data_IF_776766578590
#
_entry.id   IF_776766578590
#
_cell.length_a   1.000
_cell.length_b   1.000
_cell.length_c   1.000
_cell.angle_alpha   90.00
_cell.angle_beta   90.00
_cell.angle_gamma   90.00
#
_symmetry.space_group_name_H-M   'P 1'
#
loop_
_entity.id
_entity.type
_entity.pdbx_description
1 polymer ?
#
# COMPACT_ATOMS: atom_id res chain seq x y z
N UNK A 1 16.21 -23.49 -1.26
CA UNK A 1 14.70 -24.67 0.11
C UNK A 1 13.60 -24.43 -0.56
N UNK A 2 12.92 -25.46 -0.87
CA UNK A 2 11.55 -25.41 -1.03
C UNK A 2 10.62 -25.63 0.01
N UNK A 3 9.82 -24.68 0.61
CA UNK A 3 9.24 -24.44 2.33
C UNK A 3 8.41 -25.23 1.65
N UNK A 4 7.47 -24.55 1.10
CA UNK A 4 6.03 -25.00 1.05
C UNK A 4 5.02 -25.22 -0.23
N UNK A 5 4.34 -26.09 -1.11
CA UNK A 5 3.58 -25.62 -2.15
C UNK A 5 1.93 -25.73 -1.32
N UNK A 6 1.52 -24.54 -2.02
CA UNK A 6 0.18 -24.40 -1.73
C UNK A 6 -0.78 -24.43 -3.18
N UNK A 7 -1.50 -25.82 -3.01
CA UNK A 7 -2.46 -25.79 -4.36
C UNK A 7 -3.42 -24.78 -4.03
N UNK A 8 -3.80 -23.57 -4.74
CA UNK A 8 -4.73 -22.88 -4.93
C UNK A 8 -5.94 -23.42 -5.94
N UNK A 9 -5.93 -24.28 -6.59
CA UNK A 9 -6.98 -24.92 -7.32
C UNK A 9 -7.90 -25.83 -6.54
N UNK A 10 -7.47 -26.37 -4.73
CA UNK A 10 -8.85 -26.37 -4.06
C UNK A 10 -10.12 -25.55 -4.18
N UNK A 11 -11.00 -26.65 -4.46
CA UNK A 11 -12.58 -26.01 -4.12
C UNK A 11 -13.11 -24.89 -3.27
N UNK A 12 -13.03 -23.68 -3.20
CA UNK A 12 -13.30 -22.94 -3.15
C UNK A 12 -12.90 -21.36 -2.49
N UNK A 13 -11.15 -21.62 -2.90
CA UNK A 13 -10.14 -20.64 -2.35
C UNK A 13 -10.29 -19.50 -3.43
N UNK A 14 -10.47 -20.02 -4.55
CA UNK A 14 -10.68 -18.58 -5.62
C UNK A 14 -9.26 -18.68 -6.47
N UNK A 15 -9.02 -17.49 -7.30
CA UNK A 15 -7.65 -17.09 -7.91
C UNK A 15 -6.90 -16.15 -7.11
N UNK A 16 -5.16 -16.32 -6.44
CA UNK A 16 -5.07 -15.62 -5.91
C UNK A 16 -4.42 -14.22 -6.97
N UNK A 17 -4.79 -13.43 -6.18
CA UNK A 17 -4.54 -11.82 -7.06
C UNK A 17 -3.10 -10.67 -6.40
N UNK A 18 -2.86 -11.17 -4.79
CA UNK A 18 -1.49 -11.02 -4.19
C UNK A 18 -1.37 -11.61 -3.27
N UNK A 19 0.00 -11.57 -3.16
CA UNK A 19 0.67 -12.24 -2.14
C UNK A 19 1.99 -11.34 -1.38
N UNK A 20 1.50 -11.52 0.03
CA UNK A 20 2.47 -10.74 0.96
C UNK A 20 3.22 -11.76 1.95
N UNK A 21 4.25 -11.11 2.70
CA UNK A 21 5.02 -12.24 3.60
C UNK A 21 5.41 -11.24 4.76
N UNK A 22 5.33 -11.64 5.94
CA UNK A 22 5.95 -10.57 7.01
C UNK A 22 7.38 -11.01 6.99
N UNK A 23 7.83 -9.95 7.31
CA UNK A 23 9.57 -9.65 7.55
C UNK A 23 10.29 -10.87 7.77
N UNK A 24 9.59 -11.61 9.02
CA UNK A 24 10.25 -12.96 9.37
C UNK A 24 10.09 -14.27 8.46
N UNK A 25 9.32 -13.96 7.22
CA UNK A 25 9.11 -14.67 6.97
C UNK A 25 8.04 -16.38 7.38
N UNK A 26 7.52 -15.85 8.46
CA UNK A 26 6.91 -16.94 8.98
C UNK A 26 5.51 -16.82 8.68
N UNK A 27 4.50 -15.91 8.59
CA UNK A 27 3.22 -16.02 8.25
C UNK A 27 3.25 -15.03 6.22
N UNK A 28 1.87 -15.70 5.73
CA UNK A 28 2.07 -15.51 4.04
C UNK A 28 0.48 -14.54 4.12
N UNK A 29 0.00 -13.98 3.89
CA UNK A 29 -1.40 -13.02 3.37
C UNK A 29 -1.17 -13.46 1.93
N UNK A 30 -2.83 -14.04 1.61
CA UNK A 30 -2.98 -14.37 0.35
C UNK A 30 -4.34 -13.37 0.03
N UNK A 31 -4.23 -12.91 -0.77
CA UNK A 31 -5.68 -12.21 -1.90
C UNK A 31 -5.89 -13.29 -2.51
N UNK A 32 -7.41 -13.59 -1.99
CA UNK A 32 -7.92 -14.31 -3.56
C UNK A 32 -9.33 -13.73 -4.14
N UNK A 33 -9.48 -13.95 -4.97
CA UNK A 33 -10.58 -13.41 -5.91
C UNK A 33 -11.45 -14.61 -6.06
N UNK A 34 -13.11 -14.60 -6.06
CA UNK A 34 -13.84 -15.72 -6.92
C UNK A 34 -15.55 -14.88 -6.88
N UNK A 35 -16.30 -15.65 -7.63
CA UNK A 35 -17.62 -15.02 -7.97
C UNK A 35 -18.80 -16.75 -7.10
N UNK A 36 -18.97 -15.95 -6.55
CA UNK A 36 -20.15 -17.08 -5.88
C UNK A 36 -21.35 -16.50 -5.81
N UNK A 37 -22.38 -17.16 -6.41
CA UNK A 37 -24.05 -16.62 -6.89
C UNK A 37 -24.02 -15.57 -7.78
N UNK A 38 -23.17 -15.04 -8.31
CA UNK A 38 -23.23 -14.08 -9.25
C UNK A 38 -22.28 -12.77 -8.52
N UNK A 39 -21.99 -12.47 -7.79
CA UNK A 39 -21.55 -11.62 -7.09
C UNK A 39 -19.96 -11.66 -7.05
N UNK A 40 -19.39 -11.29 -6.89
CA UNK A 40 -17.92 -10.65 -6.56
C UNK A 40 -17.37 -10.31 -5.40
N UNK A 41 -16.44 -11.59 -5.17
CA UNK A 41 -16.02 -12.12 -3.58
C UNK A 41 -14.68 -12.45 -3.42
N UNK A 42 -14.10 -11.45 -2.56
CA UNK A 42 -12.66 -11.60 -1.52
C UNK A 42 -12.14 -12.64 -0.41
N UNK A 43 -11.22 -13.61 -0.78
CA UNK A 43 -10.91 -13.55 0.76
C UNK A 43 -9.36 -13.36 1.09
N UNK A 44 -9.40 -13.05 2.27
CA UNK A 44 -8.16 -12.94 3.08
C UNK A 44 -7.42 -13.50 3.99
N UNK A 45 -6.18 -14.69 3.45
CA UNK A 45 -6.21 -15.77 3.85
C UNK A 45 -4.54 -15.52 4.58
N UNK A 46 -4.44 -15.56 5.80
CA UNK A 46 -3.44 -15.99 6.44
C UNK A 46 -2.92 -17.48 6.60
N UNK A 47 -1.83 -17.81 6.23
CA UNK A 47 -0.89 -18.96 6.19
C UNK A 47 0.36 -18.97 7.49
N UNK A 48 0.64 -19.53 8.57
CA UNK A 48 1.62 -19.87 9.35
C UNK A 48 2.60 -20.72 8.87
N UNK A 49 3.78 -20.60 8.71
CA UNK A 49 5.02 -21.63 8.93
C UNK A 49 5.80 -22.17 9.91
N UNK A 50 5.50 -21.54 10.65
CA UNK A 50 5.61 -21.71 12.05
C UNK A 50 4.66 -22.65 13.50
N UNK A 51 5.21 -22.46 14.29
CA UNK A 51 4.61 -23.71 15.24
C UNK A 51 2.70 -23.44 15.76
N UNK A 52 2.47 -22.31 15.23
CA UNK A 52 1.36 -21.69 15.00
C UNK A 52 -0.02 -22.43 13.86
N UNK A 53 0.76 -22.43 12.98
CA UNK A 53 0.27 -23.66 11.34
C UNK A 53 0.36 -25.06 11.73
N UNK A 54 0.95 -25.56 12.58
CA UNK A 54 1.45 -26.72 12.87
C UNK A 54 0.25 -27.54 13.11
N UNK A 55 -0.10 -28.69 12.44
CA UNK A 55 -1.50 -29.61 12.47
C UNK A 55 -2.72 -28.90 12.04
N UNK A 56 -2.79 -28.16 11.32
CA UNK A 56 -3.74 -27.40 10.38
C UNK A 56 -3.36 -27.49 9.50
N UNK A 57 -4.59 -27.77 8.31
CA UNK A 57 -4.56 -27.51 7.16
C UNK A 57 -4.08 -26.57 6.36
N UNK A 58 -3.28 -27.08 5.45
CA UNK A 58 -2.29 -26.04 4.36
C UNK A 58 -1.74 -25.05 5.40
N UNK A 59 -1.19 -25.30 6.88
CA UNK A 59 -1.12 -24.32 8.15
C UNK A 59 -2.18 -22.56 7.87
N UNK A 60 -3.11 -23.02 7.35
CA UNK A 60 -3.74 -22.10 7.60
C UNK A 60 -4.54 -21.73 8.78
N UNK A 61 -4.04 -19.90 9.09
CA UNK A 61 -4.61 -19.58 10.88
C UNK A 61 -5.71 -18.98 11.08
N UNK A 62 -6.10 -17.99 9.91
CA UNK A 62 -6.92 -17.24 9.48
C UNK A 62 -7.39 -16.89 8.37
N UNK A 63 -9.05 -16.77 8.13
CA UNK A 63 -9.52 -16.10 6.91
C UNK A 63 -10.52 -15.09 7.18
N UNK A 64 -10.57 -14.58 6.26
CA UNK A 64 -11.93 -12.99 6.41
C UNK A 64 -12.41 -13.03 4.90
N UNK A 65 -13.49 -12.60 4.71
CA UNK A 65 -14.12 -12.81 3.40
C UNK A 65 -15.16 -11.41 3.29
N UNK A 66 -15.26 -10.79 2.09
CA UNK A 66 -15.22 -9.46 1.61
C UNK A 66 -16.32 -9.43 0.26
N UNK A 67 -17.34 -9.53 0.46
CA UNK A 67 -18.55 -9.75 -0.38
C UNK A 67 -18.70 -8.40 -1.55
N UNK A 68 -18.45 -8.34 -2.50
CA UNK A 68 -18.91 -7.17 -2.90
C UNK A 68 -17.73 -6.07 -3.29
N UNK A 69 -16.51 -6.72 -2.89
CA UNK A 69 -15.38 -5.90 -2.72
C UNK A 69 -13.88 -6.62 -3.83
N UNK A 70 -13.28 -6.17 -4.53
CA UNK A 70 -12.06 -6.50 -4.69
C UNK A 70 -11.03 -6.54 -4.17
N UNK A 71 -10.13 -7.57 -3.14
CA UNK A 71 -9.46 -7.15 -3.00
C UNK A 71 -8.39 -6.97 -3.39
N UNK A 72 -6.96 -6.00 -3.88
CA UNK A 72 -6.51 -6.46 -4.87
C UNK A 72 -4.66 -6.23 -4.39
N UNK A 73 -4.85 -5.21 -3.25
CA UNK A 73 -2.88 -5.27 -2.75
C UNK A 73 -3.32 -5.55 -1.08
N UNK A 74 -2.41 -5.89 -1.05
CA UNK A 74 -1.70 -6.51 0.17
C UNK A 74 -0.50 -6.84 0.54
N UNK A 75 0.01 -5.69 2.18
CA UNK A 75 1.36 -6.14 2.74
C UNK A 75 1.77 -5.85 4.03
N UNK A 76 2.59 -5.89 4.23
CA UNK A 76 3.10 -5.96 6.23
C UNK A 76 3.77 -4.63 6.30
N UNK A 77 3.24 -3.75 7.03
CA UNK A 77 3.83 -2.72 8.07
C UNK A 77 4.93 -3.46 9.10
N UNK A 78 4.74 -4.42 9.56
CA UNK A 78 5.71 -4.79 10.25
C UNK A 78 5.44 -6.60 10.43
N UNK A 79 5.50 -7.19 11.61
CA UNK A 79 5.57 -8.65 11.85
C UNK A 79 4.35 -9.47 12.34
N UNK A 80 3.59 -8.04 13.24
CA UNK A 80 1.83 -8.09 13.79
C UNK A 80 1.28 -7.33 13.10
N UNK A 81 1.35 -6.47 12.36
CA UNK A 81 0.66 -5.38 11.31
C UNK A 81 0.43 -5.85 10.06
N UNK A 82 -0.94 -6.56 9.41
CA UNK A 82 -0.86 -6.47 8.01
C UNK A 82 -2.01 -5.38 7.52
N UNK A 83 -2.04 -5.42 5.77
CA UNK A 83 -3.32 -4.68 5.33
C UNK A 83 -3.37 -4.87 4.51
N UNK A 84 -4.99 -5.30 3.74
CA UNK A 84 -5.28 -5.70 2.73
C UNK A 84 -6.07 -4.17 2.03
N UNK A 85 -6.09 -4.03 0.85
CA UNK A 85 -6.84 -2.75 0.03
C UNK A 85 -7.36 -3.32 -0.75
N UNK A 86 -8.75 -3.17 -0.88
CA UNK A 86 -9.65 -3.52 -1.90
C UNK A 86 -10.26 -1.90 -2.32
N UNK A 87 -10.71 -2.36 -3.45
CA UNK A 87 -11.55 -1.06 -4.59
C UNK A 87 -12.37 -0.02 -3.66
N UNK A 88 -13.16 -0.56 -2.25
CA UNK A 88 -13.70 0.11 -1.37
C UNK A 88 -13.69 -0.07 -0.11
N UNK A 89 -12.36 -0.41 0.18
CA UNK A 89 -12.07 -0.32 1.69
C UNK A 89 -10.67 -0.61 1.58
N UNK A 90 -10.12 -0.90 2.93
CA UNK A 90 -8.89 -0.48 3.55
C UNK A 90 -8.86 -1.41 4.80
N UNK A 91 -8.87 -2.51 5.17
CA UNK A 91 -8.55 -3.50 6.09
C UNK A 91 -7.24 -3.84 6.47
N UNK A 92 -7.41 -2.91 8.30
CA UNK A 92 -6.10 -3.58 9.31
C UNK A 92 -6.23 -4.53 9.51
N UNK A 93 -5.31 -6.06 9.45
CA UNK A 93 -4.74 -6.72 10.90
C UNK A 93 -4.13 -6.68 11.58
N UNK A 94 -4.26 -7.39 12.91
CA UNK A 94 -3.34 -7.53 14.07
C UNK A 94 -3.40 -8.58 14.44
N UNK A 95 -2.21 -8.80 14.90
CA UNK A 95 -1.39 -10.53 15.16
C UNK A 95 -0.61 -11.41 14.62
N UNK A 96 0.87 -11.92 15.02
CA UNK A 96 1.73 -11.93 14.85
C UNK A 96 1.72 -13.50 14.24
N UNK A 97 1.42 -14.28 14.83
CA UNK A 97 1.27 -15.54 14.16
C UNK A 97 -0.63 -15.70 13.82
N UNK A 98 -1.59 -14.89 14.20
CA UNK A 98 -2.99 -15.60 14.05
C UNK A 98 -3.63 -13.98 13.46
N UNK A 99 -3.33 -13.12 12.76
CA UNK A 99 -3.61 -12.09 12.46
C UNK A 99 -5.26 -12.36 11.99
N UNK A 100 -5.83 -10.85 12.47
CA UNK A 100 -7.15 -11.29 12.71
C UNK A 100 -7.88 -9.63 12.43
N UNK A 101 -8.85 -9.40 11.71
CA UNK A 101 -9.36 -7.72 11.43
C UNK A 101 -9.39 -7.40 12.47
N UNK A 102 -8.90 -6.11 12.66
CA UNK A 102 -8.90 -4.93 13.96
C UNK A 102 -9.23 -4.04 13.74
N UNK A 103 -9.70 -3.62 12.05
CA UNK A 103 -9.79 -2.45 11.59
C UNK A 103 -10.37 -2.33 9.94
N UNK A 104 -11.58 -2.31 10.21
CA UNK A 104 -12.19 -1.67 8.10
C UNK A 104 -12.72 -0.14 8.10
N UNK A 105 -12.02 0.16 7.08
CA UNK A 105 -12.10 1.40 6.57
C UNK A 105 -12.96 2.05 5.25
N UNK A 106 -14.06 2.26 5.27
CA UNK A 106 -14.82 1.99 4.06
C UNK A 106 -14.09 3.25 3.26
N UNK A 107 -13.74 3.51 1.89
CA UNK A 107 -13.25 4.50 0.96
C UNK A 107 -14.65 5.20 0.36
N UNK A 108 -14.73 6.24 0.25
CA UNK A 108 -15.22 7.04 -0.68
C UNK A 108 -15.09 7.30 -2.03
N UNK A 109 -14.32 6.85 -2.20
CA UNK A 109 -13.38 7.34 -3.76
C UNK A 109 -12.52 5.94 -4.37
N UNK A 110 -12.74 5.66 -5.35
CA UNK A 110 -11.78 5.13 -6.20
C UNK A 110 -10.20 5.26 -5.97
N UNK A 111 -9.71 4.02 -5.76
CA UNK A 111 -8.18 4.47 -5.52
C UNK A 111 -7.30 4.32 -6.91
N UNK A 112 -6.67 5.37 -7.12
CA UNK A 112 -5.40 4.95 -8.22
C UNK A 112 -4.24 4.70 -7.55
N UNK A 113 -3.41 4.77 -6.43
CA UNK A 113 -2.03 4.33 -6.29
C UNK A 113 -2.14 3.91 -4.57
N UNK A 114 -1.86 2.90 -4.65
CA UNK A 114 -1.35 2.63 -2.90
C UNK A 114 0.22 2.19 -2.65
N UNK A 115 0.41 3.06 -1.84
CA UNK A 115 2.02 3.20 -1.53
C UNK A 115 1.76 3.39 0.08
N UNK A 116 3.12 2.24 0.92
CA UNK A 116 3.24 2.61 1.95
C UNK A 116 4.52 2.43 2.36
N UNK A 117 5.25 2.67 3.91
CA UNK A 117 6.25 1.90 4.97
C UNK A 117 5.68 1.63 5.86
N UNK A 118 6.53 1.21 6.74
CA UNK A 118 6.37 0.78 8.17
C UNK A 118 5.40 1.47 9.06
N UNK A 119 4.91 2.51 8.97
CA UNK A 119 4.12 3.34 9.55
C UNK A 119 3.17 3.52 9.36
N UNK A 120 3.12 3.91 7.68
CA UNK A 120 1.72 4.83 7.04
C UNK A 120 1.29 4.14 5.84
N UNK A 121 0.30 3.85 5.24
CA UNK A 121 -0.23 3.62 4.25
C UNK A 121 -0.96 4.97 3.40
N UNK A 122 -0.84 5.04 2.11
CA UNK A 122 -1.20 6.31 1.37
C UNK A 122 -1.69 5.92 0.29
N UNK A 123 -2.86 6.45 0.10
CA UNK A 123 -3.88 6.38 -0.96
C UNK A 123 -4.05 7.82 -1.83
N UNK A 124 -3.51 7.07 -3.12
CA UNK A 124 -4.29 8.97 -3.94
C UNK A 124 -5.62 8.11 -4.55
N UNK A 125 -6.06 8.54 -4.25
CA UNK A 125 -8.03 8.66 -4.41
C UNK A 125 -8.39 9.67 -5.05
N UNK A 126 -9.09 9.04 -6.44
CA UNK A 126 -9.57 10.28 -7.51
C UNK A 126 -10.95 10.63 -6.98
N UNK A 127 -11.17 12.42 -7.02
CA UNK A 127 -11.76 13.23 -6.87
C UNK A 127 -13.44 12.69 -7.92
N UNK A 128 -14.38 12.63 -6.88
CA UNK A 128 -15.62 13.12 -7.72
C UNK A 128 -15.90 14.13 -8.04
N UNK A 129 -16.34 14.06 -9.31
CA UNK A 129 -17.34 15.63 -9.83
C UNK A 129 -16.22 16.80 -10.24
N UNK A 130 -14.78 16.98 -9.89
CA UNK A 130 -13.75 17.53 -9.95
C UNK A 130 -12.40 17.11 -10.46
N UNK A 131 -11.70 17.69 -11.30
CA UNK A 131 -10.22 17.60 -11.60
C UNK A 131 -9.58 17.43 -10.42
N UNK A 132 -8.37 16.37 -10.47
CA UNK A 132 -7.52 16.06 -9.23
C UNK A 132 -7.97 15.17 -8.71
N UNK A 133 -7.07 14.85 -7.49
CA UNK A 133 -6.54 14.07 -6.43
C UNK A 133 -7.04 14.35 -5.34
N UNK A 134 -6.88 12.88 -4.09
CA UNK A 134 -6.60 13.61 -2.79
C UNK A 134 -5.68 12.68 -2.59
N UNK A 135 -4.66 13.19 -2.06
CA UNK A 135 -3.43 12.61 -1.20
C UNK A 135 -4.00 11.94 0.04
N UNK A 136 -4.64 10.55 0.47
CA UNK A 136 -4.92 10.59 2.04
C UNK A 136 -3.68 9.31 2.38
N UNK A 137 -3.01 9.83 3.90
CA UNK A 137 -2.28 8.94 4.73
C UNK A 137 -2.77 8.56 5.73
N UNK A 138 -3.15 7.28 6.26
CA UNK A 138 -3.29 6.65 7.59
C UNK A 138 -2.40 6.51 8.48
N UNK A 139 -1.71 6.44 9.60
CA UNK A 139 -1.21 5.87 10.30
C UNK A 139 -1.49 3.92 10.68
N UNK A 140 -0.22 3.24 10.93
CA UNK A 140 -0.78 2.05 11.04
C UNK A 140 -2.26 1.56 12.16
N UNK A 141 -2.81 2.18 12.87
CA UNK A 141 -4.01 2.43 13.53
C UNK A 141 -5.04 2.98 13.15
N UNK A 142 -4.95 3.04 11.57
CA UNK A 142 -6.28 3.50 10.39
C UNK A 142 -6.42 4.74 10.70
N UNK A 143 -5.74 5.65 11.44
CA UNK A 143 -6.42 7.23 11.85
C UNK A 143 -5.42 8.20 10.03
N UNK A 144 -6.33 9.21 10.22
CA UNK A 144 -5.96 10.03 8.45
C UNK A 144 -5.04 10.45 9.50
N UNK A 145 -3.85 10.93 8.48
CA UNK A 145 -2.59 11.48 9.27
C UNK A 145 -2.91 12.80 8.34
N UNK A 146 -3.05 12.62 6.71
CA UNK A 146 -3.07 13.83 5.60
C UNK A 146 -4.56 13.32 4.98
N UNK A 147 -5.02 14.33 4.48
CA UNK A 147 -6.15 14.38 3.62
C UNK A 147 -6.10 15.67 3.06
N UNK A 148 -5.40 15.83 1.48
CA UNK A 148 -5.16 16.99 1.01
C UNK A 148 -5.28 16.34 -0.41
N UNK A 149 -6.53 17.45 -1.29
CA UNK A 149 -6.19 17.33 -2.43
C UNK A 149 -5.04 18.23 -3.41
N UNK A 150 -4.79 17.63 -4.66
CA UNK A 150 -3.66 18.30 -5.24
C UNK A 150 -3.86 17.89 -7.03
N UNK A 151 -3.48 18.49 -7.85
CA UNK A 151 -3.75 18.55 -9.51
C UNK A 151 -2.38 18.02 -9.43
N UNK A 152 -2.65 17.32 -10.98
CA UNK A 152 -1.21 16.73 -11.56
C UNK A 152 -1.61 15.15 -11.07
N UNK A 153 -1.43 14.44 -12.30
CA UNK A 153 -0.95 13.29 -12.57
C UNK A 153 -0.02 12.35 -12.09
N UNK A 154 0.62 11.55 -11.57
CA UNK A 154 2.03 11.05 -10.96
C UNK A 154 1.86 9.84 -10.83
N UNK A 155 2.41 9.23 -11.62
CA UNK A 155 2.98 7.53 -12.02
C UNK A 155 3.55 7.21 -10.79
N UNK A 156 4.28 7.94 -9.84
CA UNK A 156 5.05 7.50 -8.73
C UNK A 156 4.59 8.30 -7.82
N UNK A 157 4.72 7.28 -6.33
CA UNK A 157 4.28 8.27 -5.27
C UNK A 157 5.14 7.69 -4.48
N UNK A 158 5.81 8.13 -3.17
CA UNK A 158 6.61 7.29 -2.07
C UNK A 158 6.64 7.98 -1.10
N UNK A 159 6.30 7.62 0.34
CA UNK A 159 7.09 7.95 1.60
C UNK A 159 8.33 7.89 2.14
N UNK A 160 9.07 9.28 1.57
CA UNK A 160 10.48 9.02 2.47
C UNK A 160 10.95 9.62 3.56
N UNK A 161 10.76 9.55 4.60
CA UNK A 161 11.09 9.94 6.38
C UNK A 161 9.84 10.15 6.82
N UNK A 162 9.39 11.94 6.50
CA UNK A 162 8.67 12.59 6.63
C UNK A 162 7.63 13.46 5.47
N UNK A 163 8.14 12.51 4.80
CA UNK A 163 7.58 13.13 3.26
C UNK A 163 7.05 12.06 2.17
N UNK A 164 6.18 12.90 1.43
CA UNK A 164 4.94 11.69 0.74
C UNK A 164 5.59 12.86 -1.02
N UNK A 165 6.83 12.12 -1.57
CA UNK A 165 7.43 12.29 -2.69
C UNK A 165 6.56 12.12 -3.73
N UNK A 166 6.17 12.99 -5.02
CA UNK A 166 5.03 12.35 -6.27
C UNK A 166 6.08 12.51 -7.24
N UNK A 167 5.73 12.20 -8.40
CA UNK A 167 6.82 12.62 -9.37
C UNK A 167 6.02 11.95 -11.01
N UNK A 168 6.46 12.42 -11.86
CA UNK A 168 5.70 12.31 -13.42
C UNK A 168 6.30 12.86 -14.35
N UNK A 169 7.63 12.08 -15.31
CA UNK A 169 8.34 12.84 -15.94
C UNK A 169 9.44 13.92 -15.28
N UNK A 170 9.18 15.44 -15.97
CA UNK A 170 9.89 16.63 -15.48
C UNK A 170 8.75 17.24 -13.78
N UNK A 171 7.28 16.61 -13.81
CA UNK A 171 6.93 17.39 -12.33
C UNK A 171 6.88 16.31 -11.02
N UNK A 172 7.43 17.34 -10.21
CA UNK A 172 7.64 16.95 -9.17
C UNK A 172 6.45 17.68 -7.79
N UNK A 173 6.03 16.85 -7.41
CA UNK A 173 5.07 17.48 -6.11
C UNK A 173 5.49 16.91 -4.36
N UNK A 174 5.88 17.41 -4.03
CA UNK A 174 5.99 16.92 -1.94
C UNK A 174 5.64 17.77 -1.24
N UNK A 175 4.65 17.09 -0.43
CA UNK A 175 3.62 17.05 0.51
C UNK A 175 4.87 16.77 2.21
N UNK A 176 4.79 17.56 3.01
CA UNK A 176 4.87 17.14 4.61
C UNK A 176 4.25 16.04 5.04
N UNK A 177 4.64 15.58 5.94
CA UNK A 177 3.57 14.33 6.33
C UNK A 177 2.24 15.23 7.55
N UNK A 178 3.01 16.48 7.66
CA UNK A 178 1.85 17.32 8.22
C UNK A 178 0.98 17.62 7.32
N UNK A 179 0.70 17.92 6.08
CA UNK A 179 -0.01 18.33 4.63
C UNK A 179 0.57 19.54 4.27
N UNK A 180 2.03 19.48 4.56
CA UNK A 180 2.23 20.81 4.07
C UNK A 180 2.96 20.47 2.72
N UNK A 181 2.37 21.58 2.00
CA UNK A 181 3.12 21.34 0.48
C UNK A 181 4.57 22.15 0.54
N UNK A 182 5.77 21.41 0.49
CA UNK A 182 6.87 22.12 0.33
C UNK A 182 7.48 22.38 -0.48
N UNK A 183 7.23 21.87 -1.97
CA UNK A 183 7.53 21.85 -3.43
C UNK A 183 6.68 21.46 -4.23
N UNK A 184 6.62 22.45 -5.34
CA UNK A 184 5.30 21.49 -6.68
C UNK A 184 5.87 22.56 -8.06
N UNK A 185 6.41 21.68 -8.76
CA UNK A 185 7.00 22.45 -10.13
C UNK A 185 7.85 21.53 -10.98
N UNK A 186 8.51 21.87 -11.68
CA UNK A 186 9.27 20.98 -12.49
C UNK A 186 10.80 20.76 -12.05
N UNK A 187 11.21 20.07 -12.83
CA UNK A 187 12.71 19.67 -13.10
C UNK A 187 13.48 19.75 -14.11
N UNK A 188 14.84 19.94 -14.70
CA UNK A 188 15.42 20.23 -15.45
C UNK A 188 15.58 19.10 -17.00
N UNK A 189 15.21 17.56 -16.01
CA UNK A 189 15.30 16.60 -16.60
C UNK A 189 14.35 15.83 -15.99
N UNK A 190 13.69 14.50 -17.08
CA UNK A 190 12.97 13.49 -16.15
C UNK A 190 13.40 12.81 -15.07
N UNK A 191 12.61 12.37 -14.34
CA UNK A 191 13.31 11.91 -12.61
C UNK A 191 12.74 10.73 -12.97
N UNK A 192 13.70 9.80 -12.85
CA UNK A 192 13.85 8.75 -12.92
C UNK A 192 13.77 7.77 -11.46
N UNK A 193 14.44 9.00 -10.27
CA UNK A 193 14.17 8.60 -8.88
C UNK A 193 14.30 9.70 -8.21
N UNK A 194 14.28 10.52 -7.38
CA UNK A 194 14.53 11.14 -6.31
C UNK A 194 14.52 10.72 -4.56
N UNK A 195 15.26 11.41 -4.04
CA UNK A 195 14.89 11.22 -2.48
C UNK A 195 15.75 12.67 -1.87
N UNK A 196 15.45 12.54 -0.59
CA UNK A 196 15.91 13.36 0.47
C UNK A 196 17.12 13.35 0.90
N UNK A 197 17.60 14.14 1.29
CA UNK A 197 19.45 14.24 1.57
C UNK A 197 19.24 14.58 3.04
N UNK A 198 20.61 14.50 3.72
CA UNK A 198 20.75 15.43 5.10
C UNK A 198 21.02 16.65 4.86
N UNK A 199 20.29 17.56 5.52
CA UNK A 199 20.26 19.06 5.17
C UNK A 199 18.52 19.54 4.26
N UNK A 200 18.69 20.90 4.62
CA UNK A 200 17.50 21.63 4.40
C UNK A 200 16.87 21.76 3.29
N UNK A 201 15.84 21.31 2.26
CA UNK A 201 15.39 21.32 1.23
C UNK A 201 16.42 20.35 0.36
N UNK A 202 17.44 19.51 0.61
CA UNK A 202 18.33 18.92 -0.65
C UNK A 202 17.86 17.61 -0.59
N UNK A 203 18.19 17.42 -2.08
CA UNK A 203 17.58 16.06 -2.84
C UNK A 203 18.46 15.46 -3.78
N UNK A 204 18.80 14.17 -3.83
CA UNK A 204 19.42 13.67 -5.11
C UNK A 204 18.63 13.23 -5.93
N UNK A 205 18.48 13.66 -7.20
CA UNK A 205 17.52 13.53 -8.23
C UNK A 205 18.32 12.45 -9.12
N UNK A 206 18.10 11.24 -9.62
CA UNK A 206 18.34 10.43 -10.75
C UNK A 206 17.65 10.64 -12.40
N UNK A 207 18.13 11.08 -13.26
CA UNK A 207 17.74 11.05 -14.50
C UNK A 207 18.29 9.89 -15.33
N UNK A 208 18.16 10.75 -16.77
CA UNK A 208 18.59 9.99 -17.81
C UNK A 208 20.12 10.60 -18.12
N UNK A 209 19.96 11.55 -17.49
CA UNK A 209 21.60 12.41 -18.07
C UNK A 209 22.45 12.47 -16.63
N UNK A 210 22.09 11.89 -15.82
CA UNK A 210 23.10 11.49 -14.23
C UNK A 210 22.67 11.83 -13.12
N UNK A 211 23.48 12.02 -12.10
CA UNK A 211 22.35 11.95 -10.62
C UNK A 211 22.84 13.69 -10.17
N UNK A 212 21.98 14.00 -9.83
CA UNK A 212 22.37 15.78 -9.16
C UNK A 212 21.87 15.63 -7.51
N UNK A 213 22.64 16.56 -7.50
CA UNK A 213 22.33 17.29 -5.71
C UNK A 213 21.94 18.37 -6.54
N UNK A 214 20.18 18.84 -5.69
CA UNK A 214 19.82 19.72 -6.38
C UNK A 214 19.25 20.32 -4.52
N UNK A 215 18.88 21.79 -4.76
CA UNK A 215 18.28 22.72 -3.39
C UNK A 215 16.99 22.96 -4.51
N UNK A 216 16.01 22.74 -3.58
CA UNK A 216 14.36 22.63 -3.68
C UNK A 216 14.24 24.10 -2.97
N UNK A 217 14.08 25.20 -3.30
CA UNK A 217 13.77 26.31 -2.90
C UNK A 217 12.22 26.74 -3.39
N UNK A 218 11.07 27.48 -2.50
CA UNK A 218 9.97 27.93 -3.07
C UNK A 218 10.25 29.32 -3.79
#
# INVERSE_FOLDING_TARGET
NFLVEHNTSSAGTGYPLDISLSSDGRVMQVLYFFTQEGRITSKVIYYNFGEAGEGRTDNQVSSSEYVDTVMASGFFLDESTSVAVGDNCLVIYRGKETPKEAKRINLDKEIKSVFHNKNYIGLILKNEGREGYELRLYNADGKVVISKNFTGDYSNVKLCGRQVIMYDGKKCSIFMRNGILKFDGEMDSDILEIFPIMGVNRYIVISADGIDKIRLVK
#
